data_IF_235982034692
#
_entry.id   IF_235982034692
#
_cell.length_a   1.000
_cell.length_b   1.000
_cell.length_c   1.000
_cell.angle_alpha   90.00
_cell.angle_beta   90.00
_cell.angle_gamma   90.00
#
_symmetry.space_group_name_H-M   'P 1'
#
loop_
_entity.id
_entity.type
_entity.pdbx_description
1 polymer ?
#
# COMPACT_ATOMS: atom_id res chain seq x y z
N UNK A 1 16.02 21.48 40.11
CA UNK A 1 15.30 20.45 39.00
C UNK A 1 14.09 20.99 37.89
N UNK A 2 14.00 21.91 37.09
CA UNK A 2 13.39 22.19 36.65
C UNK A 2 12.84 21.32 35.84
N UNK A 3 11.99 21.18 35.75
CA UNK A 3 10.88 20.35 34.78
C UNK A 3 10.40 20.73 33.69
N UNK A 4 10.75 20.09 32.57
CA UNK A 4 10.07 20.95 31.02
C UNK A 4 8.53 20.93 31.30
N UNK A 5 8.30 21.68 30.29
CA UNK A 5 6.56 21.47 30.36
C UNK A 5 6.22 20.39 29.47
N UNK A 6 4.87 19.23 30.12
CA UNK A 6 4.81 18.69 29.05
C UNK A 6 4.46 18.91 27.60
N UNK A 7 5.35 18.90 26.89
CA UNK A 7 5.18 18.44 25.42
C UNK A 7 3.49 17.83 24.94
N UNK A 8 2.95 18.40 24.14
CA UNK A 8 1.54 18.60 23.72
C UNK A 8 1.22 16.80 23.08
N UNK A 9 0.59 16.07 24.07
CA UNK A 9 0.61 15.08 24.21
C UNK A 9 -0.10 14.56 22.82
N UNK A 10 1.38 13.56 22.33
CA UNK A 10 1.21 12.81 20.91
C UNK A 10 -0.67 12.07 20.92
N UNK A 11 -1.55 12.90 20.06
CA UNK A 11 -2.82 12.74 20.32
C UNK A 11 -3.43 11.49 19.33
N UNK A 12 -1.92 11.23 18.43
CA UNK A 12 -2.11 10.33 17.59
C UNK A 12 -2.69 8.63 17.90
N UNK A 13 -3.48 8.03 17.15
CA UNK A 13 -3.78 6.92 17.76
C UNK A 13 -2.68 5.38 17.45
N UNK A 14 -2.83 5.07 18.76
CA UNK A 14 -1.66 4.08 18.92
C UNK A 14 -1.84 2.67 18.04
N UNK A 15 -2.91 2.40 18.01
CA UNK A 15 -3.79 0.88 17.46
C UNK A 15 -4.26 1.38 16.19
N UNK A 16 -4.53 0.80 15.50
CA UNK A 16 -5.69 0.39 14.32
C UNK A 16 -7.14 0.33 15.05
N UNK A 17 -7.83 0.06 14.66
CA UNK A 17 -9.57 -0.22 15.28
C UNK A 17 -10.64 0.15 13.67
N UNK A 18 -11.53 -1.07 13.73
CA UNK A 18 -12.53 -0.45 12.44
C UNK A 18 -12.61 1.02 12.40
N UNK A 19 -13.37 1.49 13.91
CA UNK A 19 -13.58 3.06 13.59
C UNK A 19 -12.67 4.04 13.21
N UNK A 20 -11.14 4.50 13.28
CA UNK A 20 -10.59 4.70 12.99
C UNK A 20 -9.39 4.82 11.99
N UNK A 21 -9.93 3.43 11.09
CA UNK A 21 -9.74 3.08 9.69
C UNK A 21 -10.87 3.92 8.77
N UNK A 22 -12.22 3.41 9.63
CA UNK A 22 -13.48 4.28 8.69
C UNK A 22 -13.49 5.38 8.39
N UNK A 23 -12.91 6.92 9.79
CA UNK A 23 -12.22 7.50 9.44
C UNK A 23 -11.48 8.15 8.63
N UNK A 24 -10.34 7.52 8.94
CA UNK A 24 -9.02 7.77 8.06
C UNK A 24 -9.53 7.71 6.45
N UNK A 25 -10.16 6.53 5.95
CA UNK A 25 -10.66 6.10 4.50
C UNK A 25 -12.05 7.68 3.94
N UNK A 26 -12.58 7.96 4.99
CA UNK A 26 -13.74 8.88 4.33
C UNK A 26 -12.91 9.89 4.38
N UNK A 27 -12.04 10.68 5.01
CA UNK A 27 -10.94 11.69 5.32
C UNK A 27 -10.30 12.17 3.71
N UNK A 28 -9.54 10.64 3.66
CA UNK A 28 -9.01 10.07 2.54
C UNK A 28 -9.52 10.38 1.33
N UNK A 29 -10.16 9.62 0.97
CA UNK A 29 -11.31 9.85 -0.24
C UNK A 29 -11.89 11.40 -0.24
N UNK A 30 -12.52 11.91 0.27
CA UNK A 30 -12.83 13.62 0.66
C UNK A 30 -11.87 14.26 -0.05
N UNK A 31 -10.51 14.17 0.52
CA UNK A 31 -9.45 15.00 0.12
C UNK A 31 -9.02 14.67 -1.42
N UNK A 32 -9.62 13.18 -2.10
CA UNK A 32 -8.80 12.80 -3.10
C UNK A 32 -9.55 13.29 -4.14
N UNK A 33 -11.22 13.53 -3.54
CA UNK A 33 -12.07 13.88 -4.73
C UNK A 33 -11.74 15.54 -4.57
N UNK A 34 -11.56 15.88 -3.89
CA UNK A 34 -11.00 17.56 -3.79
C UNK A 34 -9.70 17.91 -4.65
N UNK A 35 -9.12 16.79 -4.90
CA UNK A 35 -7.49 17.24 -5.06
C UNK A 35 -7.64 17.38 -6.86
N UNK A 36 -6.68 18.70 -7.61
CA UNK A 36 -7.03 19.04 -8.81
C UNK A 36 -6.12 18.25 -9.51
N UNK A 37 -5.52 16.65 -9.34
CA UNK A 37 -5.13 16.39 -10.08
C UNK A 37 -5.50 15.00 -10.12
N UNK A 38 -5.64 13.96 -9.04
CA UNK A 38 -7.19 13.17 -8.62
C UNK A 38 -8.36 13.06 -8.74
N UNK A 39 -9.00 14.26 -8.43
CA UNK A 39 -10.33 14.06 -8.51
C UNK A 39 -11.20 14.10 -9.81
N UNK A 40 -10.35 14.74 -10.99
CA UNK A 40 -10.93 14.34 -12.58
C UNK A 40 -11.24 12.98 -12.77
N UNK A 41 -9.76 11.90 -12.27
CA UNK A 41 -10.19 10.55 -12.59
C UNK A 41 -10.80 10.03 -11.58
N UNK A 42 -11.54 9.84 -10.42
CA UNK A 42 -11.93 9.70 -9.35
C UNK A 42 -13.57 10.71 -9.86
N UNK A 43 -13.70 11.36 -9.70
CA UNK A 43 -15.22 11.84 -10.82
C UNK A 43 -15.75 10.96 -11.54
N UNK A 44 -14.83 11.08 -12.76
CA UNK A 44 -15.32 10.08 -13.97
C UNK A 44 -15.15 8.80 -13.69
N UNK A 45 -14.38 7.96 -13.05
CA UNK A 45 -14.67 6.44 -12.50
C UNK A 45 -15.65 6.51 -11.77
N UNK A 46 -16.17 7.20 -10.70
CA UNK A 46 -16.79 6.65 -9.73
C UNK A 46 -17.89 7.39 -9.77
N UNK A 47 -18.57 7.77 -11.06
CA UNK A 47 -19.89 8.96 -10.77
C UNK A 47 -21.05 8.23 -10.79
N UNK A 48 -21.43 8.63 -9.21
CA UNK A 48 -22.99 7.92 -8.86
C UNK A 48 -22.69 6.58 -8.00
N UNK A 49 -21.12 5.84 -7.75
CA UNK A 49 -20.59 5.54 -6.79
C UNK A 49 -20.05 5.27 -5.67
N UNK A 50 -19.42 6.95 -5.40
CA UNK A 50 -19.00 7.16 -4.33
C UNK A 50 -19.24 6.16 -2.88
N UNK A 51 -20.37 6.03 -2.03
CA UNK A 51 -20.47 5.53 -1.44
C UNK A 51 -19.88 3.85 -1.22
N UNK A 52 -20.66 3.39 -2.33
CA UNK A 52 -19.98 1.75 -3.09
C UNK A 52 -18.24 1.67 -2.94
N UNK A 53 -17.71 2.85 -3.05
CA UNK A 53 -16.05 2.94 -3.30
C UNK A 53 -15.62 3.24 -1.74
N UNK A 54 -16.45 4.02 -1.33
CA UNK A 54 -15.70 3.91 0.16
C UNK A 54 -15.96 2.76 1.26
N UNK A 55 -17.25 2.27 1.02
CA UNK A 55 -17.68 1.39 1.81
C UNK A 55 -16.80 0.15 1.07
N UNK A 56 -16.17 -0.72 0.09
CA UNK A 56 -15.18 -1.15 -0.31
C UNK A 56 -13.73 -1.08 0.15
N UNK A 57 -13.59 0.75 -0.01
CA UNK A 57 -11.87 0.89 0.63
C UNK A 57 -12.10 0.32 2.08
N UNK A 58 -13.45 0.77 3.00
CA UNK A 58 -12.97 0.62 4.34
C UNK A 58 -12.79 -0.51 4.76
N UNK A 59 -13.48 -1.63 4.00
CA UNK A 59 -13.39 -3.06 4.35
C UNK A 59 -12.09 -3.47 3.86
N UNK A 60 -11.18 -3.53 2.84
CA UNK A 60 -10.17 -3.22 1.97
C UNK A 60 -8.96 -2.31 3.31
N UNK A 61 -9.11 -1.47 3.56
CA UNK A 61 -7.78 -1.11 4.33
C UNK A 61 -8.31 -1.94 5.86
N UNK A 62 -9.29 -2.03 6.42
CA UNK A 62 -9.38 -3.04 7.52
C UNK A 62 -9.04 -4.27 7.61
N UNK A 63 -9.21 -4.60 6.46
CA UNK A 63 -8.94 -6.55 5.56
C UNK A 63 -7.14 -6.47 6.28
N UNK A 64 -6.92 -4.96 5.39
CA UNK A 64 -4.96 -5.21 5.15
C UNK A 64 -4.57 -5.08 6.80
N UNK A 65 -5.22 -4.14 7.39
CA UNK A 65 -4.38 -3.67 8.65
C UNK A 65 -4.79 -4.39 10.05
N UNK A 66 -6.05 -4.99 10.14
CA UNK A 66 -6.17 -5.34 11.17
C UNK A 66 -6.31 -7.33 10.92
N UNK A 67 -5.86 -7.77 9.67
CA UNK A 67 -6.18 -8.86 9.12
C UNK A 67 -6.81 -9.68 9.14
N UNK A 68 -8.19 -9.01 9.11
CA UNK A 68 -9.34 -10.31 8.67
C UNK A 68 -9.91 -10.84 7.79
N UNK A 69 -8.87 -10.55 6.79
CA UNK A 69 -9.43 -11.15 5.00
C UNK A 69 -10.74 -11.03 4.98
N UNK A 70 -11.60 -9.90 5.39
CA UNK A 70 -12.68 -9.99 4.61
C UNK A 70 -13.11 -9.12 3.13
N UNK A 71 -11.95 -8.44 2.47
CA UNK A 71 -11.86 -7.86 1.30
C UNK A 71 -11.05 -9.64 0.47
N UNK A 72 -12.10 -9.34 -1.06
CA UNK A 72 -11.93 -10.78 -1.90
C UNK A 72 -11.47 -9.89 -3.08
N UNK A 73 -11.37 -8.98 -3.23
CA UNK A 73 -11.13 -8.22 -5.03
C UNK A 73 -9.64 -8.23 -5.54
N UNK A 74 -9.46 -8.16 -7.08
CA UNK A 74 -8.71 -8.20 -7.09
C UNK A 74 -8.00 -6.60 -7.58
N UNK A 75 -7.57 -6.08 -6.93
CA UNK A 75 -6.95 -4.60 -7.10
C UNK A 75 -6.27 -4.20 -8.31
N UNK A 76 -5.33 -5.00 -8.63
CA UNK A 76 -4.66 -5.08 -10.20
C UNK A 76 -5.81 -5.11 -11.21
N UNK A 77 -6.63 -5.68 -11.25
CA UNK A 77 -7.66 -5.75 -12.39
C UNK A 77 -8.89 -4.73 -12.16
N UNK A 78 -9.27 -4.12 -11.10
CA UNK A 78 -9.65 -2.94 -11.13
C UNK A 78 -8.94 -1.52 -11.50
N UNK A 79 -7.96 -1.76 -10.94
CA UNK A 79 -7.13 -0.29 -11.78
C UNK A 79 -6.44 -0.61 -13.28
N UNK A 80 -6.57 -1.70 -13.80
CA UNK A 80 -6.10 -2.23 -15.46
C UNK A 80 -6.48 -1.29 -16.34
N UNK A 81 -7.94 -1.28 -16.12
CA UNK A 81 -9.23 -0.64 -17.65
C UNK A 81 -8.90 0.63 -17.25
N UNK A 82 -8.34 1.52 -15.92
CA UNK A 82 -8.80 2.49 -15.95
C UNK A 82 -7.43 3.57 -17.32
N UNK A 83 -8.36 4.32 -18.10
CA UNK A 83 -7.22 5.19 -18.90
C UNK A 83 -6.64 6.71 -18.16
N UNK A 84 -6.04 7.13 -18.39
CA UNK A 84 -5.88 8.76 -18.57
C UNK A 84 -4.66 8.70 -17.19
N UNK A 85 -4.39 7.65 -16.23
CA UNK A 85 -3.47 7.09 -15.31
C UNK A 85 -2.24 7.44 -15.68
N UNK A 86 -1.56 8.53 -14.85
CA UNK A 86 0.69 8.86 -15.36
C UNK A 86 0.63 8.63 -14.28
N UNK A 87 2.00 8.32 -14.04
CA UNK A 87 3.22 7.85 -12.71
C UNK A 87 2.61 9.35 -11.87
N UNK A 88 2.48 10.70 -11.90
CA UNK A 88 2.40 11.60 -11.41
C UNK A 88 1.16 11.23 -10.09
N UNK A 89 -0.02 10.54 -10.78
CA UNK A 89 -1.34 10.51 -9.98
C UNK A 89 -0.92 9.39 -8.24
N UNK A 90 -0.16 8.21 -9.18
CA UNK A 90 0.69 7.29 -8.18
C UNK A 90 0.82 8.20 -7.12
N UNK A 91 1.92 9.15 -7.36
CA UNK A 91 2.60 9.78 -6.06
C UNK A 91 2.21 10.76 -5.31
N UNK A 92 0.85 11.30 -6.76
CA UNK A 92 0.18 11.92 -5.68
C UNK A 92 -0.75 11.82 -4.64
N UNK A 93 -1.59 10.28 -5.12
CA UNK A 93 -2.42 9.80 -4.23
C UNK A 93 -1.46 9.26 -3.28
N UNK A 94 0.23 8.47 -3.30
CA UNK A 94 0.48 8.29 -1.97
C UNK A 94 1.09 9.30 -1.25
N UNK A 95 1.19 10.64 -1.71
CA UNK A 95 1.68 12.26 -0.89
C UNK A 95 0.39 12.28 0.03
N UNK A 96 -0.74 11.97 -0.35
CA UNK A 96 -1.82 12.62 0.32
C UNK A 96 -1.82 11.55 0.99
N UNK A 97 -1.37 9.99 0.98
CA UNK A 97 -1.94 9.27 2.06
C UNK A 97 -1.14 9.04 2.77
N UNK A 98 0.03 8.90 2.79
CA UNK A 98 1.16 8.58 3.91
C UNK A 98 1.09 10.14 4.64
N UNK A 99 1.01 11.35 4.29
CA UNK A 99 0.62 12.54 5.31
C UNK A 99 -0.32 12.17 5.77
N UNK A 100 -1.80 11.70 5.84
CA UNK A 100 -2.94 11.26 6.58
C UNK A 100 -2.07 10.65 7.74
N UNK A 101 -2.11 9.38 7.45
CA UNK A 101 -1.76 8.22 8.11
C UNK A 101 -0.56 8.49 9.52
N UNK A 102 0.50 9.23 8.82
CA UNK A 102 1.47 9.92 10.03
C UNK A 102 0.94 11.45 10.75
N UNK A 103 -0.03 11.36 10.17
CA UNK A 103 -0.76 12.82 11.00
C UNK A 103 -1.58 12.17 12.11
N UNK A 104 -2.54 11.03 11.68
CA UNK A 104 -3.46 10.67 12.53
C UNK A 104 -2.72 9.56 13.64
N UNK A 105 -1.61 8.47 13.24
CA UNK A 105 -1.15 7.31 13.79
C UNK A 105 0.32 7.51 14.31
N UNK A 106 0.45 6.78 15.72
CA UNK A 106 2.07 6.90 16.24
C UNK A 106 2.51 6.11 15.01
N UNK A 107 3.81 6.29 14.69
CA UNK A 107 4.61 5.20 13.97
C UNK A 107 4.14 3.92 13.76
N UNK A 108 4.62 3.17 15.03
CA UNK A 108 4.10 1.57 14.93
C UNK A 108 2.74 1.63 13.99
N UNK A 109 1.90 2.49 14.70
CA UNK A 109 0.64 2.67 13.70
C UNK A 109 0.73 2.46 12.25
N UNK A 110 1.07 3.58 11.94
CA UNK A 110 1.40 4.05 10.67
C UNK A 110 2.35 3.42 10.10
N UNK A 111 3.10 2.48 10.05
CA UNK A 111 3.85 1.43 9.57
C UNK A 111 2.84 0.57 8.78
N UNK A 112 1.73 0.28 9.42
CA UNK A 112 0.97 -0.83 8.92
C UNK A 112 -0.02 -0.62 8.13
N UNK A 113 -0.06 0.52 7.93
CA UNK A 113 -0.94 1.28 6.15
C UNK A 113 0.13 1.92 5.50
N UNK A 114 0.96 2.20 5.76
CA UNK A 114 2.27 2.59 4.41
C UNK A 114 3.28 1.93 4.32
N UNK A 115 3.36 0.77 4.72
CA UNK A 115 3.98 -0.20 3.73
C UNK A 115 3.27 -1.05 2.54
N UNK A 116 2.26 -1.18 3.23
CA UNK A 116 1.49 -2.18 2.16
C UNK A 116 0.79 -0.77 0.86
N UNK A 117 0.34 0.02 1.33
CA UNK A 117 0.30 1.35 0.50
C UNK A 117 1.46 1.21 -0.54
N UNK A 118 2.19 1.73 0.12
CA UNK A 118 3.59 1.30 -0.87
C UNK A 118 3.94 0.30 -1.93
N UNK A 119 3.74 -1.12 -1.54
CA UNK A 119 3.83 -2.01 -2.11
C UNK A 119 2.92 -2.32 -2.83
N UNK A 120 1.22 -2.15 -3.03
CA UNK A 120 0.30 -2.16 -3.57
C UNK A 120 0.32 -0.56 -4.87
N UNK A 121 1.22 0.22 -4.80
CA UNK A 121 1.09 1.09 -5.45
C UNK A 121 2.50 0.58 -6.44
N UNK A 122 3.59 0.36 -6.46
CA UNK A 122 4.59 -0.76 -6.76
C UNK A 122 3.83 -1.47 -8.11
N UNK A 123 2.89 -2.33 -7.27
CA UNK A 123 2.69 -3.44 -8.10
C UNK A 123 2.10 -3.21 -9.13
N UNK A 124 1.22 -2.29 -8.70
CA UNK A 124 0.19 -1.02 -9.80
C UNK A 124 0.66 -0.64 -10.80
N UNK A 125 1.95 0.01 -10.41
CA UNK A 125 2.35 0.95 -11.64
C UNK A 125 3.39 0.06 -12.58
N UNK A 126 3.96 -1.26 -11.58
CA UNK A 126 4.54 -2.07 -13.06
C UNK A 126 3.79 -2.82 -13.88
N UNK A 127 2.27 -3.30 -13.60
CA UNK A 127 1.10 -3.56 -13.85
C UNK A 127 0.71 -2.72 -14.87
N UNK A 128 0.89 -1.01 -14.82
CA UNK A 128 0.13 -0.35 -15.90
C UNK A 128 0.62 0.68 -16.91
N UNK A 129 2.99 0.50 -16.29
CA UNK A 129 3.31 1.08 -17.26
C UNK A 129 4.47 -0.06 -17.74
N UNK A 130 4.30 -1.45 -17.62
CA UNK A 130 5.04 -1.93 -17.62
C UNK A 130 6.93 -2.66 -16.93
N UNK A 131 7.73 -3.80 -17.27
CA UNK A 131 8.36 -4.03 -16.39
C UNK A 131 10.04 -3.17 -16.40
N UNK A 132 9.98 -2.34 -17.91
CA UNK A 132 10.91 -1.79 -17.86
C UNK A 132 10.74 -0.42 -17.07
N UNK A 133 8.97 0.09 -16.33
CA UNK A 133 9.10 1.34 -15.82
C UNK A 133 10.10 1.49 -14.52
N UNK A 134 10.50 2.40 -14.23
CA UNK A 134 11.72 2.57 -12.94
C UNK A 134 10.68 3.41 -12.10
N UNK A 135 10.74 2.54 -10.42
CA UNK A 135 10.22 3.12 -9.78
C UNK A 135 10.60 4.64 -9.31
N UNK A 136 10.38 5.25 -8.89
CA UNK A 136 10.73 6.88 -8.10
C UNK A 136 11.25 6.11 -7.18
N UNK A 137 12.99 6.78 -7.03
CA UNK A 137 13.37 6.17 -6.03
C UNK A 137 13.08 6.57 -4.47
N UNK A 138 12.63 7.39 -4.38
CA UNK A 138 11.73 8.31 -3.39
C UNK A 138 10.78 7.78 -2.83
N UNK A 139 10.01 6.67 -3.44
CA UNK A 139 9.35 5.43 -3.15
C UNK A 139 9.92 4.17 -2.73
N UNK A 140 11.32 4.12 -3.20
CA UNK A 140 11.89 2.46 -3.00
C UNK A 140 12.22 3.00 -1.42
N UNK A 141 13.06 4.41 -1.31
CA UNK A 141 13.66 4.66 0.05
C UNK A 141 12.61 4.98 0.94
N UNK A 142 11.47 4.79 0.81
CA UNK A 142 10.16 5.16 1.82
C UNK A 142 10.07 3.37 2.08
N UNK A 143 9.67 2.79 0.97
CA UNK A 143 9.21 1.36 1.72
C UNK A 143 10.62 0.65 2.64
N UNK A 144 12.10 1.15 1.82
CA UNK A 144 12.95 0.41 2.51
C UNK A 144 13.19 1.09 3.97
N UNK A 145 12.86 2.02 4.71
CA UNK A 145 12.90 2.60 5.71
C UNK A 145 11.76 2.10 6.46
N UNK A 146 10.27 1.48 5.59
CA UNK A 146 9.72 1.28 6.76
C UNK A 146 9.55 -0.14 6.97
N UNK A 147 10.34 -1.25 6.08
CA UNK A 147 11.05 -2.49 6.34
C UNK A 147 11.41 -2.56 7.63
N UNK A 148 13.17 -1.66 7.60
CA UNK A 148 13.75 -1.39 8.18
C UNK A 148 13.05 -1.16 10.52
N UNK A 149 12.24 -0.12 9.90
CA UNK A 149 11.05 -0.22 11.11
C UNK A 149 10.46 -0.67 11.89
N UNK A 150 9.91 -1.48 10.91
CA UNK A 150 9.31 -2.89 10.97
C UNK A 150 10.15 -4.02 11.65
N UNK A 151 10.90 -4.30 11.25
CA UNK A 151 11.96 -5.44 11.36
C UNK A 151 12.94 -4.98 12.66
N UNK A 152 12.74 -3.59 13.08
CA UNK A 152 13.06 -3.25 14.53
C UNK A 152 14.47 -2.97 14.87
N UNK A 153 15.62 -2.50 14.29
CA UNK A 153 16.83 -2.23 15.01
C UNK A 153 17.63 -3.77 15.16
N UNK A 154 17.24 -5.04 14.46
CA UNK A 154 17.78 -6.59 14.94
C UNK A 154 18.22 -7.05 13.41
N UNK A 155 19.62 -7.45 13.34
CA UNK A 155 20.09 -7.49 12.42
C UNK A 155 19.70 -8.75 11.29
N UNK A 156 20.84 -8.43 9.96
CA UNK A 156 20.31 -9.33 8.84
C UNK A 156 19.64 -10.47 9.39
N UNK A 157 18.54 -10.79 8.61
CA UNK A 157 17.96 -11.86 8.27
C UNK A 157 19.28 -13.60 8.54
N UNK A 158 19.30 -14.09 9.96
CA UNK A 158 20.28 -15.23 9.24
C UNK A 158 19.57 -16.24 8.95
N UNK A 159 19.57 -16.63 7.54
CA UNK A 159 19.39 -17.75 7.22
C UNK A 159 20.03 -18.53 7.76
N UNK A 160 19.65 -19.65 8.14
CA UNK A 160 20.29 -20.76 8.25
C UNK A 160 21.23 -21.15 7.31
N UNK A 161 22.88 -21.53 7.40
CA UNK A 161 23.85 -21.38 6.29
C UNK A 161 23.58 -22.93 5.71
N UNK A 162 22.64 -23.02 4.57
CA UNK A 162 22.48 -24.46 3.58
C UNK A 162 23.63 -25.28 3.39
N UNK A 163 23.48 -26.25 3.66
CA UNK A 163 24.93 -27.24 3.74
C UNK A 163 24.80 -27.20 1.87
N UNK A 164 26.13 -27.02 1.64
CA UNK A 164 26.21 -27.21 0.58
C UNK A 164 26.21 -28.29 -0.67
N UNK A 165 24.90 -28.65 -1.26
CA UNK A 165 24.81 -29.77 -1.84
C UNK A 165 23.33 -30.79 -2.39
N UNK A 166 22.66 -30.21 -3.52
CA UNK A 166 22.13 -30.71 -4.00
C UNK A 166 21.53 -30.23 -5.13
N UNK A 167 21.77 -30.38 -6.53
CA UNK A 167 21.12 -29.73 -7.47
C UNK A 167 19.62 -30.16 -7.78
N UNK A 168 18.83 -29.29 -7.62
CA UNK A 168 17.07 -29.42 -8.03
C UNK A 168 17.09 -30.29 -9.51
N UNK A 169 15.89 -31.70 -9.21
CA UNK A 169 15.95 -32.15 -9.68
C UNK A 169 14.88 -31.83 -10.78
N UNK A 170 15.21 -31.47 -12.56
CA UNK A 170 14.29 -30.94 -13.33
C UNK A 170 14.23 -31.93 -14.21
N UNK A 171 13.00 -32.84 -14.17
CA UNK A 171 12.18 -33.05 -15.30
C UNK A 171 10.65 -32.65 -15.00
N UNK A 172 9.91 -31.70 -16.16
CA UNK A 172 8.63 -31.98 -16.37
C UNK A 172 8.66 -32.34 -18.03
N UNK A 173 7.97 -33.80 -18.02
CA UNK A 173 7.64 -33.68 -19.22
C UNK A 173 6.71 -33.44 -19.78
N UNK A 174 6.81 -32.80 -20.99
CA UNK A 174 5.39 -32.76 -22.05
C UNK A 174 5.83 -32.85 -23.21
N UNK A 175 5.15 -33.87 -23.70
CA UNK A 175 5.36 -34.49 -25.16
C UNK A 175 5.31 -33.12 -26.01
N UNK A 176 5.59 -33.10 -27.56
CA UNK A 176 5.16 -32.14 -28.63
C UNK A 176 3.83 -33.07 -28.66
N UNK A 177 2.82 -32.27 -29.57
CA UNK A 177 1.88 -32.70 -30.32
C UNK A 177 2.72 -33.03 -31.92
N UNK A 178 2.08 -34.20 -32.04
CA UNK A 178 2.35 -34.27 -33.99
C UNK A 178 1.79 -33.51 -34.90
N UNK A 179 1.94 -33.17 -35.92
CA UNK A 179 1.05 -33.11 -37.06
C UNK A 179 0.71 -33.96 -37.58
N UNK A 180 -1.00 -34.24 -38.18
CA UNK A 180 -1.42 -34.34 -39.14
C UNK A 180 -2.76 -34.17 -39.33
#
# INVERSE_FOLDING_TARGET
MSQEPPSAADTRERQPNETNIRALVEAFYRRVDDDPLLGPIFARELAGRWDEHLAKMTTFWSSLVLGSKQYRGNVQEAHRPLEGIEPRHFARWLSLFLNMVEARYAPAAAVQFMEPALRIAQSLQLSKFGWDYQIPAEQEELLAALKRQRTGGNDEPRFPERPAGEPFPARFVGKPVDER
#
